data_IF_128395088417
#
_entry.id   IF_128395088417
#
_cell.length_a   1.000
_cell.length_b   1.000
_cell.length_c   1.000
_cell.angle_alpha   90.00
_cell.angle_beta   90.00
_cell.angle_gamma   90.00
#
_symmetry.space_group_name_H-M   'P 1'
#
loop_
_entity.id
_entity.type
_entity.pdbx_description
1 polymer ?
#
# COMPACT_ATOMS: atom_id res chain seq x y z
N UNK A 1 11.92 9.84 3.13
CA UNK A 1 13.19 9.06 2.00
C UNK A 1 13.97 9.05 0.93
N UNK A 2 13.46 10.01 0.26
CA UNK A 2 14.26 10.13 -1.15
C UNK A 2 15.57 11.11 -0.80
N UNK A 3 14.96 12.43 0.07
CA UNK A 3 16.20 13.49 0.45
C UNK A 3 17.29 12.21 0.86
N UNK A 4 17.11 11.23 1.75
CA UNK A 4 17.84 10.84 2.44
C UNK A 4 18.53 9.38 2.07
N UNK A 5 18.17 9.15 0.45
CA UNK A 5 19.08 8.10 0.15
C UNK A 5 20.02 7.89 -0.26
N UNK A 6 20.77 9.05 -0.96
CA UNK A 6 22.49 9.07 -0.35
C UNK A 6 22.76 8.44 0.70
N UNK A 7 22.25 9.40 1.66
CA UNK A 7 23.07 8.50 3.21
C UNK A 7 23.01 7.00 3.34
N UNK A 8 21.70 6.89 2.92
CA UNK A 8 21.53 5.81 3.43
C UNK A 8 22.59 5.13 2.99
N UNK A 9 22.53 4.77 1.66
CA UNK A 9 23.78 4.00 0.64
C UNK A 9 25.06 4.14 0.74
N UNK A 10 25.66 5.22 1.79
CA UNK A 10 26.89 5.65 1.90
C UNK A 10 27.10 4.53 3.30
N UNK A 11 26.32 4.24 3.77
CA UNK A 11 26.57 3.42 4.95
C UNK A 11 26.98 2.19 4.77
N UNK A 12 28.03 1.56 5.33
CA UNK A 12 28.29 0.00 5.32
C UNK A 12 27.54 -0.39 6.10
N UNK A 13 26.37 -0.88 4.96
CA UNK A 13 25.28 -2.07 5.75
C UNK A 13 25.25 -3.13 4.87
N UNK A 14 25.17 -4.33 5.39
CA UNK A 14 25.03 -5.27 4.45
C UNK A 14 23.69 -5.42 3.67
N UNK A 15 22.91 -4.87 3.95
CA UNK A 15 21.44 -4.60 3.56
C UNK A 15 21.16 -3.03 4.14
N UNK A 16 20.85 -2.41 2.90
CA UNK A 16 19.61 -1.22 3.22
C UNK A 16 18.07 -1.55 3.07
N UNK A 17 17.32 -0.93 3.79
CA UNK A 17 16.45 -1.55 4.21
C UNK A 17 15.12 0.06 3.75
N UNK A 18 13.76 -0.08 2.72
CA UNK A 18 13.19 1.34 3.59
C UNK A 18 12.07 0.22 3.69
N UNK A 19 11.55 1.25 4.92
CA UNK A 19 10.32 0.63 5.55
C UNK A 19 9.20 2.39 5.48
N UNK A 20 7.90 2.37 4.27
CA UNK A 20 7.46 3.04 4.08
C UNK A 20 6.11 2.42 4.56
N UNK A 21 5.87 2.86 6.06
CA UNK A 21 4.66 2.69 6.72
C UNK A 21 4.80 3.93 7.39
N UNK A 22 3.83 4.31 7.82
CA UNK A 22 2.40 4.11 6.81
C UNK A 22 2.10 5.01 5.57
N UNK A 23 2.18 3.73 4.32
CA UNK A 23 2.51 4.66 3.11
C UNK A 23 1.37 5.53 2.53
N UNK A 24 1.33 6.58 3.52
CA UNK A 24 0.37 7.96 2.79
C UNK A 24 0.61 9.01 1.77
N UNK A 25 1.95 8.86 1.35
CA UNK A 25 1.52 10.20 0.54
C UNK A 25 2.71 9.30 -0.91
N UNK A 26 2.17 9.54 -2.28
CA UNK A 26 3.02 9.20 -3.69
C UNK A 26 4.37 9.37 -3.43
N UNK A 27 5.71 8.32 -3.80
CA UNK A 27 6.76 8.87 -3.93
C UNK A 27 7.51 9.09 -5.77
N UNK A 28 6.65 9.42 -6.32
CA UNK A 28 6.32 9.07 -7.65
C UNK A 28 7.61 8.45 -8.46
N UNK A 29 8.71 9.02 -9.63
CA UNK A 29 9.87 8.08 -9.88
C UNK A 29 10.27 8.31 -8.83
N UNK A 30 10.93 7.11 -8.19
CA UNK A 30 12.21 7.10 -7.49
C UNK A 30 13.72 6.58 -8.72
N UNK A 31 14.64 7.06 -8.25
CA UNK A 31 15.85 6.78 -9.14
C UNK A 31 16.17 5.85 -8.77
N UNK A 32 16.40 5.19 -9.67
CA UNK A 32 17.29 3.69 -9.39
C UNK A 32 18.26 3.31 -8.23
N UNK A 33 19.10 4.20 -8.26
CA UNK A 33 19.87 4.29 -7.43
C UNK A 33 20.05 4.97 -6.01
N UNK A 34 18.44 5.30 -5.64
CA UNK A 34 18.51 5.28 -4.40
C UNK A 34 17.85 4.90 -4.24
N UNK A 35 17.00 3.37 -4.74
CA UNK A 35 16.28 2.20 -4.47
C UNK A 35 17.29 1.71 -3.17
N UNK A 36 16.94 1.02 -2.19
CA UNK A 36 17.39 0.28 -1.19
C UNK A 36 17.51 -1.05 -1.77
N UNK A 37 18.36 -2.41 -0.99
CA UNK A 37 18.18 -3.48 -1.34
C UNK A 37 16.69 -4.52 -0.90
N UNK A 38 16.22 -3.53 0.36
CA UNK A 38 14.68 -4.60 0.28
C UNK A 38 13.86 -2.73 0.64
N UNK A 39 12.45 -3.06 -0.02
CA UNK A 39 11.18 -2.04 0.00
C UNK A 39 10.38 -2.62 0.83
N UNK A 40 9.92 -2.22 2.15
CA UNK A 40 8.37 -2.86 2.58
C UNK A 40 7.48 -2.03 2.24
N UNK A 41 6.18 -2.18 2.10
CA UNK A 41 5.01 -1.03 2.16
C UNK A 41 4.43 -1.27 2.92
N UNK A 42 3.09 -0.70 3.34
CA UNK A 42 1.97 -0.67 4.35
C UNK A 42 1.30 0.03 4.64
N UNK A 43 -0.16 -0.11 4.88
CA UNK A 43 -0.67 0.76 5.29
C UNK A 43 -1.21 1.15 6.87
N UNK A 44 -1.78 1.93 7.48
CA UNK A 44 -1.84 2.23 8.53
C UNK A 44 -3.03 1.45 9.58
N UNK A 45 -2.37 0.75 10.48
CA UNK A 45 -3.54 0.62 11.63
C UNK A 45 -4.15 0.94 12.77
N UNK A 46 -5.11 0.90 13.40
CA UNK A 46 -5.77 1.52 14.62
C UNK A 46 -6.72 2.06 14.25
N UNK A 47 -7.36 2.64 15.44
CA UNK A 47 -8.49 3.49 15.13
C UNK A 47 -8.45 4.81 13.98
N UNK A 48 -7.34 5.10 14.06
CA UNK A 48 -7.55 6.49 13.40
C UNK A 48 -6.69 6.30 12.32
N UNK A 49 -6.79 5.21 11.74
CA UNK A 49 -5.83 4.75 10.44
C UNK A 49 -6.81 5.28 9.27
N UNK A 50 -5.57 5.80 8.09
CA UNK A 50 -5.47 6.73 6.96
C UNK A 50 -5.95 5.77 6.02
N UNK A 51 -6.40 5.94 4.85
CA UNK A 51 -6.54 5.27 4.03
C UNK A 51 -4.89 5.16 2.52
N UNK A 52 -4.56 4.01 1.95
CA UNK A 52 -3.76 4.09 1.44
C UNK A 52 -3.82 3.68 0.25
N UNK A 53 -3.79 4.67 -1.04
CA UNK A 53 -4.07 4.63 -2.20
C UNK A 53 -3.40 3.73 -3.16
N UNK A 54 -3.92 2.61 -3.48
CA UNK A 54 -3.68 1.13 -4.23
C UNK A 54 -2.75 1.22 -5.42
N UNK A 55 -2.51 2.81 -5.72
CA UNK A 55 -1.82 2.81 -6.87
C UNK A 55 -0.78 3.14 -6.69
N UNK A 56 -0.12 3.42 -5.51
CA UNK A 56 1.02 4.27 -4.78
C UNK A 56 1.73 2.51 -4.17
N UNK A 57 1.31 1.92 -3.49
CA UNK A 57 1.68 0.69 -3.72
C UNK A 57 2.49 -0.71 -4.87
N UNK A 58 1.21 -0.04 -6.05
CA UNK A 58 1.46 -0.76 -7.02
C UNK A 58 2.78 -0.19 -7.64
N UNK A 59 2.84 1.16 -8.12
CA UNK A 59 3.84 2.00 -8.49
C UNK A 59 4.73 1.36 -8.00
N UNK A 60 4.75 1.79 -6.57
CA UNK A 60 6.76 1.30 -5.49
C UNK A 60 6.97 -0.02 -6.26
N UNK A 61 6.12 -0.51 -5.93
CA UNK A 61 6.23 -2.43 -6.41
C UNK A 61 7.27 -2.48 -7.69
N UNK A 62 6.17 -1.78 -8.99
CA UNK A 62 6.59 -1.79 -10.34
C UNK A 62 7.72 -1.60 -10.20
N UNK A 63 8.32 0.11 -9.31
CA UNK A 63 10.12 0.27 -9.73
C UNK A 63 10.84 -1.04 -8.98
N UNK A 64 10.03 -1.37 -7.94
CA UNK A 64 11.28 -2.45 -7.13
C UNK A 64 11.78 -3.35 -8.33
N UNK A 65 10.42 -3.96 -8.68
CA UNK A 65 10.73 -5.29 -9.75
C UNK A 65 11.75 -4.68 -11.13
N UNK A 66 11.33 -3.68 -11.00
CA UNK A 66 12.04 -3.29 -12.64
C UNK A 66 13.64 -2.69 -12.40
N UNK A 67 13.74 -2.70 -11.09
CA UNK A 67 14.99 -2.50 -10.32
C UNK A 67 16.07 -3.90 -9.48
N UNK A 68 15.38 -4.69 -9.98
CA UNK A 68 15.76 -6.01 -9.11
C UNK A 68 15.90 -5.83 -7.52
N UNK A 69 14.95 -4.81 -7.24
CA UNK A 69 14.86 -4.88 -5.55
C UNK A 69 14.35 -5.92 -4.85
N UNK A 70 14.16 -5.97 -3.69
CA UNK A 70 12.92 -6.98 -3.13
C UNK A 70 12.14 -6.48 -2.44
N UNK A 71 11.04 -6.27 -2.74
CA UNK A 71 9.40 -6.09 -2.45
C UNK A 71 8.81 -7.03 -1.41
N UNK A 72 8.32 -6.43 -0.30
CA UNK A 72 7.28 -7.19 0.69
C UNK A 72 6.42 -6.08 0.80
N UNK A 73 5.20 -6.48 0.47
CA UNK A 73 3.79 -5.91 0.80
C UNK A 73 3.43 -6.45 1.89
N UNK A 74 3.95 -5.94 3.34
CA UNK A 74 3.47 -6.10 4.77
C UNK A 74 1.92 -5.96 4.33
N UNK A 75 1.42 -5.33 4.59
CA UNK A 75 -0.49 -5.22 5.17
C UNK A 75 -1.03 -4.20 4.20
N UNK A 76 -2.40 -4.04 4.10
CA UNK A 76 -3.16 -3.08 3.97
C UNK A 76 -3.37 -2.26 5.37
N UNK A 77 -3.56 -1.99 6.43
CA UNK A 77 -3.92 -1.58 7.71
C UNK A 77 -5.35 -1.81 8.09
N UNK A 78 -6.22 -0.76 8.23
CA UNK A 78 -6.89 -0.96 8.53
C UNK A 78 -8.23 -0.73 7.49
N UNK A 79 -8.01 -0.36 6.05
CA UNK A 79 -8.48 -0.38 4.95
C UNK A 79 -7.89 -0.79 3.75
N UNK A 80 -8.82 -1.41 2.94
CA UNK A 80 -8.53 -2.23 1.86
C UNK A 80 -9.41 -1.71 0.54
N UNK A 81 -9.09 -1.79 -0.75
CA UNK A 81 -9.31 -1.90 -2.13
C UNK A 81 -10.41 -3.60 -2.16
N UNK A 82 -12.04 -3.07 -2.95
CA UNK A 82 -12.90 -3.78 -2.85
C UNK A 82 -12.63 -5.37 -3.35
N UNK A 83 -11.21 -5.54 -4.18
CA UNK A 83 -10.47 -6.52 -4.39
C UNK A 83 -10.33 -7.78 -3.63
N UNK A 84 -10.33 -7.15 -2.36
CA UNK A 84 -9.98 -7.89 -1.07
C UNK A 84 -11.19 -8.00 0.21
N UNK A 85 -12.42 -7.08 -0.38
CA UNK A 85 -13.46 -7.05 0.66
C UNK A 85 -14.02 -7.82 -0.13
N UNK A 86 -13.95 -9.45 0.39
CA UNK A 86 -14.60 -10.52 0.80
C UNK A 86 -16.48 -9.71 0.88
N UNK A 87 -17.26 -10.25 0.45
CA UNK A 87 -18.28 -10.08 0.42
C UNK A 87 -19.05 -9.88 2.00
N UNK A 88 -18.79 -8.78 2.55
CA UNK A 88 -19.29 -8.89 4.27
C UNK A 88 -20.50 -8.24 4.43
N UNK A 89 -21.55 -8.98 4.77
CA UNK A 89 -22.44 -8.17 5.41
C UNK A 89 -22.83 -7.57 6.62
N UNK A 90 -23.01 -5.93 5.22
CA UNK A 90 -23.02 -4.71 6.79
C UNK A 90 -22.29 -4.16 5.98
N UNK A 91 -23.04 -2.07 6.66
CA UNK A 91 -22.67 -0.67 6.68
C UNK A 91 -21.13 -0.70 6.86
N UNK A 92 -19.82 -0.40 6.68
CA UNK A 92 -18.89 -0.07 6.51
C UNK A 92 -17.98 1.89 6.08
N UNK A 93 -17.40 1.96 6.85
CA UNK A 93 -16.50 3.37 6.51
C UNK A 93 -16.13 3.60 5.08
N UNK A 94 -16.49 3.81 3.81
CA UNK A 94 -15.39 4.03 2.49
C UNK A 94 -14.99 5.11 2.50
N UNK A 95 -13.76 5.32 1.83
CA UNK A 95 -12.73 6.54 1.52
C UNK A 95 -12.73 6.38 -0.33
N UNK A 96 -13.05 7.48 -0.82
CA UNK A 96 -13.27 7.65 -2.29
C UNK A 96 -12.28 8.53 -2.44
N UNK A 97 -11.45 8.33 -3.66
CA UNK A 97 -10.42 9.26 -3.66
C UNK A 97 -10.46 10.00 -5.16
N UNK A 98 -10.80 11.64 -4.90
CA UNK A 98 -10.79 12.26 -6.02
C UNK A 98 -9.92 13.58 -5.82
N UNK A 99 -8.84 14.02 -6.61
CA UNK A 99 -8.72 15.47 -6.86
C UNK A 99 -7.75 15.41 -5.57
N UNK A 100 -6.77 14.40 -5.60
CA UNK A 100 -5.61 14.16 -4.28
C UNK A 100 -6.38 14.09 -3.10
N UNK A 101 -7.73 14.24 -3.13
CA UNK A 101 -8.48 14.42 -1.53
C UNK A 101 -9.15 12.84 -1.46
N UNK A 102 -9.04 12.37 -0.39
CA UNK A 102 -10.04 11.13 0.55
C UNK A 102 -11.49 11.93 0.79
N UNK A 103 -12.15 11.86 0.57
CA UNK A 103 -13.83 11.73 1.01
C UNK A 103 -14.52 10.46 1.66
N UNK A 104 -14.81 11.00 2.79
CA UNK A 104 -15.19 9.62 3.71
C UNK A 104 -17.52 9.67 3.59
N UNK A 105 -16.94 8.35 3.20
CA UNK A 105 -18.78 8.29 3.28
C UNK A 105 -19.52 6.65 4.12
N UNK A 106 -20.36 6.28 4.20
CA UNK A 106 -20.54 4.38 4.44
C UNK A 106 -21.46 4.08 2.94
N UNK A 107 -20.98 2.57 2.90
CA UNK A 107 -21.76 2.17 2.47
C UNK A 107 -22.07 0.40 2.79
N UNK A 108 -23.24 0.25 2.16
CA UNK A 108 -23.54 -1.04 2.43
C UNK A 108 -22.71 -1.89 1.54
N UNK A 109 -22.23 -3.54 1.80
CA UNK A 109 -21.33 -3.67 1.45
C UNK A 109 -22.45 -5.18 0.82
N UNK A 110 -23.75 -5.13 1.23
CA UNK A 110 -24.69 -6.64 1.05
C UNK A 110 -25.64 -5.87 -0.46
N UNK A 111 -25.45 -4.46 -0.60
CA UNK A 111 -26.44 -4.36 -2.30
C UNK A 111 -25.62 -3.97 -2.95
N UNK A 112 -24.18 -3.52 -2.94
CA UNK A 112 -23.26 -2.71 -3.61
C UNK A 112 -23.13 -3.72 -5.25
N UNK A 113 -23.20 -4.01 -6.00
CA UNK A 113 -22.46 -4.63 -7.12
C UNK A 113 -21.31 -3.67 -7.60
N UNK A 114 -20.19 -4.20 -6.74
CA UNK A 114 -19.00 -3.41 -6.28
C UNK A 114 -18.65 -2.51 -7.42
N UNK A 115 -18.60 -1.52 -7.46
CA UNK A 115 -18.32 -0.42 -8.37
C UNK A 115 -16.75 0.05 -8.51
N UNK A 116 -16.60 -1.29 -9.28
CA UNK A 116 -14.82 -1.38 -9.60
C UNK A 116 -14.96 -0.49 -11.10
N UNK A 117 -15.06 0.64 -11.23
CA UNK A 117 -14.36 1.07 -12.80
C UNK A 117 -13.32 2.36 -12.92
N UNK A 118 -13.35 3.28 -11.97
CA UNK A 118 -12.48 4.09 -12.55
C UNK A 118 -11.71 4.94 -11.39
N UNK A 119 -11.98 4.73 -9.75
CA UNK A 119 -11.36 5.64 -9.04
C UNK A 119 -11.62 4.55 -7.59
N UNK A 120 -9.75 4.64 -6.49
CA UNK A 120 -10.00 3.73 -5.96
C UNK A 120 -10.86 4.17 -4.50
N UNK A 121 -12.18 3.09 -4.49
CA UNK A 121 -12.96 3.04 -3.36
C UNK A 121 -12.25 1.86 -2.61
N UNK A 122 -11.98 2.53 -1.11
CA UNK A 122 -11.41 1.71 0.18
C UNK A 122 -12.48 1.25 0.67
N UNK A 123 -12.30 0.41 1.45
CA UNK A 123 -13.38 -0.08 2.74
C UNK A 123 -12.87 -0.24 4.04
N UNK A 124 -13.68 0.12 5.02
CA UNK A 124 -12.56 -0.05 6.12
C UNK A 124 -13.33 -1.43 7.36
N UNK A 125 -12.72 -1.97 6.89
CA UNK A 125 -12.70 -3.91 6.80
C UNK A 125 -11.65 -4.32 8.29
N UNK A 126 -11.49 -3.27 9.07
CA UNK A 126 -10.15 -3.88 9.88
C UNK A 126 -9.36 -4.91 9.50
N UNK A 127 -8.33 -4.15 10.11
CA UNK A 127 -6.39 -5.00 10.06
C UNK A 127 -6.74 -6.27 9.86
N UNK A 128 -7.48 -7.13 10.28
CA UNK A 128 -6.99 -8.77 10.24
C UNK A 128 -8.07 -8.97 8.78
N UNK A 129 -9.06 -8.58 8.31
CA UNK A 129 -9.75 -8.57 7.43
C UNK A 129 -9.10 -8.24 5.49
N UNK A 130 -8.70 -7.09 6.14
CA UNK A 130 -8.08 -6.16 4.98
C UNK A 130 -6.93 -6.89 4.27
N UNK A 131 -6.31 -7.64 5.06
CA UNK A 131 -5.11 -8.59 4.76
C UNK A 131 -3.70 -8.12 4.08
N UNK A 132 -2.99 -9.39 3.07
CA UNK A 132 -1.86 -9.09 2.72
C UNK A 132 -1.74 -9.30 0.97
N UNK A 133 -2.95 -9.35 0.51
CA UNK A 133 -3.12 -9.44 -1.04
C UNK A 133 -3.04 -8.24 -2.01
N UNK A 134 -1.93 -8.04 -2.78
CA UNK A 134 -2.10 -6.99 -3.92
C UNK A 134 -2.10 -7.79 -5.19
N UNK A 135 -3.09 -7.17 -5.93
CA UNK A 135 -3.58 -7.56 -6.96
C UNK A 135 -3.46 -9.42 -6.73
N UNK A 136 -4.49 -9.45 -6.25
CA UNK A 136 -4.76 -11.17 -6.11
C UNK A 136 -3.20 -11.67 -5.29
N UNK A 137 -2.73 -11.44 -4.92
CA UNK A 137 -1.34 -12.57 -4.62
C UNK A 137 -0.74 -11.51 -3.21
N UNK A 138 0.24 -12.25 -2.34
CA UNK A 138 0.98 -11.59 -1.52
C UNK A 138 2.51 -11.20 -2.14
N UNK A 139 3.25 -10.62 -2.04
CA UNK A 139 4.28 -9.84 -2.04
C UNK A 139 5.37 -10.06 -0.87
N UNK A 140 6.28 -10.59 -0.79
CA UNK A 140 7.19 -11.38 0.35
C UNK A 140 8.20 -11.44 -0.13
N UNK A 141 8.75 -10.50 -0.62
CA UNK A 141 10.26 -10.48 -1.54
C UNK A 141 11.15 -10.03 -0.23
N UNK A 142 12.92 -10.54 0.06
CA UNK A 142 13.39 -10.43 1.03
C UNK A 142 14.64 -10.20 -0.25
N UNK A 143 15.90 -9.49 0.91
CA UNK A 143 17.38 -9.36 0.05
C UNK A 143 18.21 -10.57 0.20
N UNK A 144 18.77 -11.15 -0.93
CA UNK A 144 19.73 -12.22 -0.94
C UNK A 144 20.55 -12.19 0.12
N UNK A 145 20.73 -13.32 0.86
CA UNK A 145 21.58 -13.34 1.53
C UNK A 145 23.13 -12.87 1.07
#
# INVERSE_FOLDING_TARGET
MLRDGPKLKAIPARVHFWSVEPFLGYLGEVPRELLPDWVIAGGESGPNARPMHPGWARSLRDQCNAADVAFLFKQWGEWTSGENVLRQHGTVATAKWWNDTWSFHEENLAYTDGHIDDEPDLYRVGKKAAGRLLDGRTWDGFPAP
#
